data_IF_952222887137
#
_entry.id   IF_952222887137
#
_cell.length_a   1.000
_cell.length_b   1.000
_cell.length_c   1.000
_cell.angle_alpha   90.00
_cell.angle_beta   90.00
_cell.angle_gamma   90.00
#
_symmetry.space_group_name_H-M   'P 1'
#
loop_
_entity.id
_entity.type
_entity.pdbx_description
1 polymer ?
#
# COMPACT_ATOMS: atom_id res chain seq x y z
N UNK A 1 3.59 6.90 -20.93
CA UNK A 1 4.97 6.27 -20.94
C UNK A 1 5.30 5.57 -19.25
N UNK A 2 6.38 4.59 -19.36
CA UNK A 2 6.91 3.96 -17.75
C UNK A 2 7.98 3.84 -17.80
N UNK A 3 8.34 4.44 -16.21
CA UNK A 3 10.12 4.05 -16.60
C UNK A 3 9.91 3.60 -15.35
N UNK A 4 10.63 2.67 -15.17
CA UNK A 4 11.15 1.51 -14.17
C UNK A 4 12.59 1.63 -13.57
N UNK A 5 12.42 1.48 -12.79
CA UNK A 5 13.91 1.83 -11.53
C UNK A 5 14.41 0.62 -11.82
N UNK A 6 15.39 0.37 -12.17
CA UNK A 6 16.35 -1.09 -12.00
C UNK A 6 17.11 -1.41 -10.50
N UNK A 7 17.00 -0.99 -9.63
CA UNK A 7 17.32 -1.84 -8.20
C UNK A 7 15.92 -2.11 -7.84
N UNK A 8 16.00 -4.00 -7.89
CA UNK A 8 15.44 -4.50 -7.81
C UNK A 8 14.83 -4.15 -5.94
N UNK A 9 13.97 -4.46 -5.55
CA UNK A 9 13.15 -4.49 -3.95
C UNK A 9 13.36 -2.93 -3.39
N UNK A 10 13.61 -1.56 -4.53
CA UNK A 10 13.67 -0.52 -4.44
C UNK A 10 12.63 0.20 -4.86
N UNK A 11 11.67 -0.48 -5.07
CA UNK A 11 10.57 0.29 -5.58
C UNK A 11 10.70 0.54 -7.18
N UNK A 12 9.62 0.17 -8.20
CA UNK A 12 9.68 0.68 -9.33
C UNK A 12 8.80 1.53 -9.75
N UNK A 13 9.14 2.76 -10.24
CA UNK A 13 8.35 3.96 -10.02
C UNK A 13 7.94 4.04 -12.17
N UNK A 14 6.40 4.42 -11.74
CA UNK A 14 6.16 4.54 -13.35
C UNK A 14 4.99 5.76 -13.32
N UNK A 15 4.92 6.52 -14.50
CA UNK A 15 4.16 7.40 -14.44
C UNK A 15 3.25 7.05 -15.28
N UNK A 16 1.66 6.86 -15.02
CA UNK A 16 0.49 6.53 -15.94
C UNK A 16 -0.80 7.69 -15.32
N UNK A 17 -0.81 7.91 -16.88
CA UNK A 17 -2.16 9.21 -17.11
C UNK A 17 -2.11 10.62 -16.49
N UNK A 18 -0.95 11.05 -16.04
CA UNK A 18 -0.74 11.93 -14.92
C UNK A 18 -0.65 11.69 -13.61
N UNK A 19 -0.68 10.64 -13.31
CA UNK A 19 -0.29 10.24 -11.60
C UNK A 19 1.14 9.18 -11.99
N UNK A 20 1.51 9.01 -10.31
CA UNK A 20 2.93 8.55 -10.29
C UNK A 20 1.88 7.20 -9.46
N UNK A 21 3.32 5.50 -9.96
CA UNK A 21 2.87 4.38 -9.56
C UNK A 21 4.15 4.40 -8.75
N UNK A 22 4.41 3.71 -7.99
CA UNK A 22 5.66 3.28 -7.29
C UNK A 22 5.26 1.64 -6.81
N UNK A 23 5.56 0.37 -7.41
CA UNK A 23 5.50 -0.82 -6.98
C UNK A 23 6.64 -1.36 -5.97
N UNK A 24 6.48 -1.89 -4.82
CA UNK A 24 7.80 -2.07 -3.76
C UNK A 24 6.97 -3.44 -3.27
N UNK A 25 8.10 -4.63 -3.44
CA UNK A 25 8.26 -5.69 -2.43
C UNK A 25 8.59 -5.67 -1.32
N UNK A 26 8.68 -4.76 -0.65
CA UNK A 26 9.31 -4.73 0.82
C UNK A 26 8.21 -5.13 1.69
N UNK A 27 8.98 -5.75 2.89
CA UNK A 27 8.50 -7.10 3.52
C UNK A 27 9.28 -6.31 5.12
N UNK A 28 10.12 -5.76 5.10
CA UNK A 28 10.49 -5.20 6.62
C UNK A 28 10.28 -4.21 6.63
N UNK A 29 9.67 -3.30 8.32
CA UNK A 29 10.14 -2.51 8.77
C UNK A 29 10.47 -1.41 8.19
N UNK A 30 12.21 -1.66 8.03
CA UNK A 30 12.80 -0.41 8.13
C UNK A 30 12.74 -0.08 6.15
N UNK A 31 12.66 -1.25 5.47
CA UNK A 31 12.14 -0.93 4.01
C UNK A 31 10.96 0.10 4.06
N UNK A 32 10.27 -0.83 4.56
CA UNK A 32 8.80 -0.16 4.49
C UNK A 32 8.87 1.66 4.90
N UNK A 33 9.48 1.79 6.07
CA UNK A 33 9.74 3.38 6.10
C UNK A 33 10.44 4.03 5.79
N UNK A 34 11.69 3.15 5.12
CA UNK A 34 12.16 3.94 4.07
C UNK A 34 11.22 4.42 2.68
N UNK A 35 10.54 3.84 2.57
CA UNK A 35 9.24 3.93 1.15
C UNK A 35 8.41 4.98 1.72
N UNK A 36 8.13 4.88 2.55
CA UNK A 36 7.31 5.96 3.27
C UNK A 36 7.45 7.68 3.33
N UNK A 37 9.07 7.75 3.52
CA UNK A 37 9.70 8.64 3.99
C UNK A 37 10.17 9.28 2.78
N UNK A 38 10.32 8.22 1.50
CA UNK A 38 10.73 9.11 0.34
C UNK A 38 9.31 9.81 -0.14
N UNK A 39 7.82 8.42 0.27
CA UNK A 39 6.79 9.07 -0.50
C UNK A 39 6.14 10.52 -0.04
N UNK A 40 6.87 10.76 1.47
CA UNK A 40 6.49 11.78 2.81
C UNK A 40 6.74 12.59 2.04
N UNK A 41 8.13 12.87 1.10
CA UNK A 41 8.54 13.81 0.42
C UNK A 41 8.42 14.35 -0.97
N UNK A 42 7.39 14.18 -1.19
CA UNK A 42 6.64 14.13 -2.46
C UNK A 42 5.21 15.11 -1.81
N UNK A 43 5.70 16.08 -1.22
CA UNK A 43 4.22 17.30 -1.06
C UNK A 43 3.25 17.69 -1.97
N UNK A 44 2.62 18.01 -1.81
CA UNK A 44 1.34 18.80 -2.56
C UNK A 44 0.81 17.71 -3.24
N UNK A 45 0.43 16.43 -3.03
CA UNK A 45 0.06 14.78 -4.23
C UNK A 45 -1.02 14.44 -2.59
N UNK A 46 -1.88 13.89 -3.50
CA UNK A 46 -2.65 13.16 -2.28
C UNK A 46 -1.99 11.49 -3.07
N UNK A 47 -2.12 10.80 -1.73
CA UNK A 47 -1.35 9.88 -1.74
C UNK A 47 -2.44 8.68 -1.61
N UNK A 48 -2.61 7.32 -1.97
CA UNK A 48 -2.90 6.33 -1.88
C UNK A 48 -1.97 4.57 -1.31
N UNK A 49 -1.56 4.41 -0.47
CA UNK A 49 -1.38 3.19 0.29
C UNK A 49 -1.95 2.11 -0.38
N UNK A 50 -1.52 1.09 -0.51
CA UNK A 50 -2.30 -0.20 -1.08
C UNK A 50 -0.82 -1.24 0.03
N UNK A 51 -1.55 -2.09 1.12
CA UNK A 51 -0.68 -2.61 1.80
C UNK A 51 -1.17 -4.01 2.26
N UNK A 52 -0.71 -4.88 2.73
CA UNK A 52 -0.90 -6.40 3.68
C UNK A 52 0.28 -6.47 4.65
N UNK A 53 -0.11 -7.41 5.55
CA UNK A 53 0.41 -7.62 6.33
C UNK A 53 0.37 -9.07 7.04
N UNK A 54 1.46 -10.52 6.96
CA UNK A 54 1.83 -11.66 7.41
C UNK A 54 1.13 -11.34 8.87
N UNK A 55 0.05 -12.52 9.25
CA UNK A 55 -0.30 -13.03 10.39
C UNK A 55 0.29 -13.56 11.58
N UNK A 56 2.06 -13.58 10.95
CA UNK A 56 2.42 -13.90 12.59
C UNK A 56 3.13 -12.18 12.77
N UNK A 57 3.24 -11.49 12.33
CA UNK A 57 3.68 -10.46 13.35
C UNK A 57 2.97 -9.99 14.59
N UNK A 58 3.32 -9.70 15.36
CA UNK A 58 2.84 -9.73 16.91
C UNK A 58 1.87 -8.16 16.54
N UNK A 59 0.33 -7.82 16.96
CA UNK A 59 -0.33 -6.73 17.41
C UNK A 59 0.18 -5.54 16.86
N UNK A 60 1.04 -5.28 18.26
CA UNK A 60 1.81 -3.98 18.02
C UNK A 60 2.40 -3.87 17.22
N UNK A 61 3.05 -4.79 16.43
CA UNK A 61 3.86 -4.10 15.38
C UNK A 61 2.88 -3.89 14.12
N UNK A 62 2.01 -4.65 14.00
CA UNK A 62 0.69 -4.53 13.07
C UNK A 62 0.14 -3.42 13.09
N UNK A 63 0.09 -2.83 13.94
CA UNK A 63 -0.65 -1.12 15.02
C UNK A 63 0.70 -0.21 14.36
N UNK A 64 1.52 -0.43 14.70
CA UNK A 64 2.86 0.34 14.47
C UNK A 64 3.27 0.70 12.86
N UNK A 65 3.18 -0.09 12.53
CA UNK A 65 3.10 -0.12 11.44
C UNK A 65 2.20 0.95 10.59
N UNK A 66 1.10 0.52 10.61
CA UNK A 66 -0.43 1.27 10.05
C UNK A 66 -0.16 2.83 10.86
N UNK A 67 -0.25 2.98 12.15
CA UNK A 67 0.45 4.30 12.35
C UNK A 67 1.34 4.95 11.80
N UNK A 68 2.63 4.55 11.34
CA UNK A 68 3.69 5.76 11.25
C UNK A 68 3.16 5.81 9.38
N UNK A 69 2.46 4.29 8.82
CA UNK A 69 2.17 5.09 7.67
C UNK A 69 1.16 6.36 7.31
N UNK A 70 0.24 6.16 8.43
CA UNK A 70 -0.82 7.31 8.05
C UNK A 70 -0.10 8.85 8.70
N UNK A 71 0.90 8.88 9.28
CA UNK A 71 1.38 9.82 9.78
C UNK A 71 2.80 10.75 8.90
N UNK A 72 2.61 9.84 7.30
CA UNK A 72 3.88 10.21 6.70
C UNK A 72 2.35 11.16 5.61
N UNK A 73 1.22 11.55 5.86
CA UNK A 73 0.42 11.84 5.43
C UNK A 73 -0.56 11.71 3.85
N UNK A 74 -0.72 10.38 3.99
CA UNK A 74 -1.63 9.65 3.45
C UNK A 74 -3.31 9.86 3.28
N UNK A 75 -3.92 9.74 1.91
CA UNK A 75 -5.17 10.09 2.03
C UNK A 75 -6.01 9.38 2.04
N UNK A 76 -5.62 7.93 1.77
CA UNK A 76 -6.63 6.41 1.60
C UNK A 76 -5.51 6.03 1.85
N UNK A 77 -6.20 4.06 2.22
CA UNK A 77 -5.67 3.24 2.61
C UNK A 77 -6.27 2.06 2.18
N UNK A 78 -5.29 1.46 1.33
CA UNK A 78 -6.02 -0.21 0.87
C UNK A 78 -5.39 -1.23 1.68
N UNK A 79 -6.41 -1.76 2.52
CA UNK A 79 -5.64 -3.08 2.49
C UNK A 79 -6.36 -4.30 2.01
N UNK A 80 -5.23 -5.11 2.13
CA UNK A 80 -5.82 -6.57 0.84
C UNK A 80 -5.53 -7.66 2.17
N UNK A 81 -6.24 -8.54 1.85
CA UNK A 81 -6.25 -9.86 2.86
C UNK A 81 -5.28 -10.89 2.12
N UNK A 82 -4.65 -11.99 2.43
CA UNK A 82 -3.36 -12.08 2.19
C UNK A 82 -3.42 -13.88 2.86
N UNK A 83 -4.66 -14.79 2.10
CA UNK A 83 -5.05 -15.86 2.91
C UNK A 83 -3.59 -17.14 3.07
N UNK A 84 -2.85 -16.84 2.09
CA UNK A 84 -1.93 -18.06 2.23
C UNK A 84 -0.59 -17.56 4.04
N UNK A 85 -1.09 -16.16 3.78
CA UNK A 85 -0.57 -15.38 5.10
C UNK A 85 -0.78 -15.25 6.22
N UNK A 86 -2.14 -16.00 6.97
CA UNK A 86 -2.51 -15.69 7.63
C UNK A 86 -1.74 -16.08 9.05
N UNK A 87 -0.83 -17.36 8.86
CA UNK A 87 -0.25 -17.70 10.12
C UNK A 87 -0.77 -17.79 11.31
N UNK A 88 -2.05 -18.47 11.54
CA UNK A 88 -3.20 -18.69 12.64
C UNK A 88 -3.85 -17.53 13.03
N UNK A 89 -3.95 -16.78 12.33
CA UNK A 89 -5.37 -15.47 12.19
C UNK A 89 -6.35 -16.45 11.47
N UNK A 90 -7.37 -15.49 11.48
CA UNK A 90 -8.93 -15.66 11.00
C UNK A 90 -8.97 -14.73 10.22
N UNK A 91 -9.51 -14.89 8.84
CA UNK A 91 -9.71 -13.77 7.85
C UNK A 91 -10.34 -12.30 8.78
N UNK A 92 -9.47 -11.16 7.88
CA UNK A 92 -9.85 -10.01 8.58
C UNK A 92 -9.44 -9.65 10.12
N UNK A 93 -9.00 -10.68 10.34
CA UNK A 93 -8.29 -9.96 11.94
C UNK A 93 -7.28 -9.41 11.67
N UNK A 94 -5.97 -9.15 10.63
CA UNK A 94 -4.83 -8.13 10.35
C UNK A 94 -5.72 -7.06 9.86
N UNK A 95 -6.91 -7.09 9.35
CA UNK A 95 -7.00 -5.69 8.55
C UNK A 95 -8.03 -5.13 10.02
N UNK A 96 -8.40 -5.84 10.76
CA UNK A 96 -9.39 -5.59 11.93
C UNK A 96 -8.29 -4.21 12.76
N UNK A 97 -7.01 -5.24 13.20
CA UNK A 97 -6.50 -4.26 13.91
C UNK A 97 -5.41 -2.92 13.17
N UNK A 98 -5.55 -3.13 11.68
CA UNK A 98 -4.65 -1.83 11.04
C UNK A 98 -6.05 -0.91 10.85
N UNK A 99 -7.12 -1.42 10.55
CA UNK A 99 -8.31 -0.64 10.39
C UNK A 99 -8.23 0.25 11.67
N UNK A 100 -8.49 -0.30 13.53
CA UNK A 100 -8.76 0.06 14.39
C UNK A 100 -7.74 1.59 14.41
N UNK A 101 -6.81 1.47 14.26
CA UNK A 101 -5.11 1.83 14.37
C UNK A 101 -5.40 3.41 13.80
N UNK A 102 -5.82 3.31 12.14
CA UNK A 102 -6.08 4.49 11.37
C UNK A 102 -7.20 5.13 11.92
N UNK A 103 -8.41 4.63 12.45
CA UNK A 103 -9.24 4.92 13.19
C UNK A 103 -8.61 6.21 14.36
N UNK A 104 -7.92 5.10 14.94
CA UNK A 104 -7.68 6.17 16.23
C UNK A 104 -6.42 6.89 15.92
N UNK A 105 -5.92 7.26 14.64
CA UNK A 105 -4.81 8.08 14.40
C UNK A 105 -6.08 9.18 13.55
N UNK A 106 -7.13 9.42 13.35
CA UNK A 106 -7.52 10.32 12.67
C UNK A 106 -8.61 10.11 11.30
N UNK A 107 -7.65 8.63 11.03
CA UNK A 107 -8.50 8.60 9.00
C UNK A 107 -10.12 8.14 9.50
N UNK A 108 -10.67 8.63 8.59
CA UNK A 108 -12.19 8.34 8.30
C UNK A 108 -12.46 7.10 7.74
N UNK A 109 -13.58 6.52 8.25
CA UNK A 109 -13.81 5.26 7.27
C UNK A 109 -13.89 5.08 6.17
N UNK A 110 -14.07 6.11 5.26
CA UNK A 110 -14.34 6.29 3.85
C UNK A 110 -12.86 6.38 3.02
N UNK A 111 -12.18 6.58 4.10
CA UNK A 111 -10.64 6.70 3.80
C UNK A 111 -9.91 5.11 3.77
N UNK A 112 -10.67 4.58 4.37
CA UNK A 112 -10.04 2.74 4.34
C UNK A 112 -10.81 2.24 3.70
N UNK A 113 -10.24 1.14 2.96
CA UNK A 113 -11.06 0.16 1.76
C UNK A 113 -10.06 -1.22 2.02
N UNK A 114 -10.92 -2.34 2.11
CA UNK A 114 -10.63 -3.76 2.18
C UNK A 114 -10.93 -4.82 1.13
N UNK A 115 -9.90 -5.38 0.69
CA UNK A 115 -10.03 -5.99 -0.62
C UNK A 115 -9.50 -7.56 -0.15
N UNK A 116 -9.88 -9.03 -0.70
CA UNK A 116 -10.07 -10.32 -0.69
C UNK A 116 -8.12 -10.79 -1.15
N UNK A 117 -7.90 -9.72 -2.13
CA UNK A 117 -6.48 -9.76 -3.27
C UNK A 117 -5.53 -8.63 -3.38
N UNK A 118 -4.48 -8.47 -3.14
CA UNK A 118 -3.69 -7.29 -3.79
C UNK A 118 -4.28 -6.96 -5.26
N UNK A 119 -4.37 -7.79 -6.10
CA UNK A 119 -4.62 -6.76 -7.47
C UNK A 119 -6.13 -6.27 -7.78
N UNK A 120 -7.25 -6.87 -6.47
CA UNK A 120 -8.54 -5.90 -6.69
C UNK A 120 -7.65 -4.26 -5.60
N UNK A 121 -7.04 -4.21 -4.65
CA UNK A 121 -6.47 -3.59 -4.34
C UNK A 121 -6.04 -2.58 -5.10
N UNK A 122 -5.02 -3.14 -5.45
CA UNK A 122 -4.31 -2.51 -6.81
C UNK A 122 -4.99 -1.39 -7.80
N UNK A 123 -6.40 -2.45 -8.71
CA UNK A 123 -7.34 -2.09 -9.26
C UNK A 123 -7.62 -0.34 -9.03
N UNK A 124 -8.16 -1.07 -7.57
CA UNK A 124 -8.96 0.02 -7.17
C UNK A 124 -8.38 1.57 -6.93
N UNK A 125 -7.12 1.44 -6.59
CA UNK A 125 -6.21 2.54 -6.44
C UNK A 125 -5.86 3.01 -8.00
N UNK A 126 -6.04 2.33 -8.72
CA UNK A 126 -5.70 2.82 -10.04
C UNK A 126 -6.83 3.61 -10.46
N UNK A 127 -8.11 3.64 -10.04
CA UNK A 127 -9.19 3.76 -10.15
C UNK A 127 -9.72 5.09 -9.61
N UNK A 128 -8.74 5.09 -8.56
CA UNK A 128 -9.21 6.44 -7.34
C UNK A 128 -8.15 7.49 -7.69
N UNK A 129 -7.00 7.30 -8.78
CA UNK A 129 -5.94 8.37 -8.93
C UNK A 129 -6.33 9.14 -9.77
N UNK A 130 -5.96 10.43 -9.96
CA UNK A 130 -5.71 11.33 -10.61
C UNK A 130 -4.86 11.79 -10.91
N UNK A 131 -4.67 12.91 -11.97
CA UNK A 131 -3.33 13.01 -12.82
C UNK A 131 -2.98 14.06 -11.42
N UNK A 132 -1.48 14.17 -10.53
CA UNK A 132 -0.60 14.66 -9.49
C UNK A 132 -0.31 13.76 -8.41
N UNK A 133 -1.33 12.76 -8.29
CA UNK A 133 -1.19 11.93 -7.37
C UNK A 133 -0.49 10.51 -7.26
N UNK A 134 0.02 10.00 -6.17
CA UNK A 134 0.87 8.97 -5.91
C UNK A 134 0.24 7.90 -5.03
N UNK A 135 0.01 7.04 -6.26
CA UNK A 135 -0.30 5.02 -5.98
C UNK A 135 1.20 4.62 -5.43
N UNK A 136 0.87 4.53 -3.77
CA UNK A 136 2.21 3.19 -3.44
C UNK A 136 1.39 1.75 -3.29
N UNK A 137 2.05 0.74 -3.95
CA UNK A 137 1.80 -0.39 -3.66
C UNK A 137 2.90 -1.11 -3.04
N UNK A 138 2.60 -1.31 -2.14
CA UNK A 138 3.29 -2.48 -1.39
C UNK A 138 2.85 -3.87 -1.47
N UNK A 139 3.38 -4.75 -2.17
CA UNK A 139 3.16 -5.94 -2.64
C UNK A 139 4.01 -7.16 -2.05
N UNK A 140 3.13 -8.54 -1.38
CA UNK A 140 3.71 -9.36 -0.51
C UNK A 140 4.59 -10.45 -1.76
N UNK A 141 3.56 -10.09 -3.12
CA UNK A 141 3.44 -11.22 -3.77
C UNK A 141 3.85 -10.83 -5.09
N UNK A 142 5.05 -11.16 -5.73
CA UNK A 142 5.48 -10.42 -6.48
C UNK A 142 4.42 -11.20 -7.97
N UNK A 143 3.83 -10.57 -8.31
CA UNK A 143 2.48 -10.70 -9.88
C UNK A 143 2.85 -10.01 -11.14
N UNK A 144 3.10 -10.87 -12.19
CA UNK A 144 3.09 -9.73 -13.43
C UNK A 144 2.04 -9.29 -13.47
N UNK A 145 0.58 -9.85 -12.90
CA UNK A 145 -0.63 -8.62 -13.16
C UNK A 145 -0.45 -7.51 -12.96
N UNK A 146 0.10 -6.64 -11.69
CA UNK A 146 0.65 -5.35 -11.50
C UNK A 146 1.48 -4.78 -12.65
N UNK A 147 2.06 -5.34 -13.53
CA UNK A 147 2.88 -4.55 -14.30
C UNK A 147 1.95 -4.50 -15.57
N UNK A 148 0.57 -5.45 -15.92
CA UNK A 148 0.07 -5.72 -17.30
C UNK A 148 -0.88 -4.70 -16.58
N UNK A 149 -1.75 -4.14 -15.19
CA UNK A 149 -2.62 -2.93 -14.94
C UNK A 149 -2.42 -1.82 -15.41
N UNK A 150 -1.20 -1.77 -15.17
CA UNK A 150 0.09 -0.35 -15.42
C UNK A 150 0.17 0.26 -17.12
N UNK A 151 0.51 -0.74 -17.57
CA UNK A 151 0.18 -1.05 -19.07
C UNK A 151 -0.93 -0.81 -20.00
N UNK A 152 -2.11 -1.41 -19.34
CA UNK A 152 -3.35 -1.39 -19.69
C UNK A 152 -4.26 -0.25 -19.24
N UNK A 153 -3.58 0.78 -18.43
CA UNK A 153 -4.17 2.30 -17.53
C UNK A 153 -3.99 3.35 -18.57
#
# INVERSE_FOLDING_TARGET
TMTQDENPGRGNVFEVNGFTVIIDFAHNPQAIEALLDMAAAMQGRRKVLCFAQAGDRPDDLIRELARNAWEKGLDRVIVSELAHYYRGRGPGEVYGLIKDELLRCGAREDQIEHNDEEIQSFDSALAWARPGDLVIMLALERSPELYDRIGAT
#
